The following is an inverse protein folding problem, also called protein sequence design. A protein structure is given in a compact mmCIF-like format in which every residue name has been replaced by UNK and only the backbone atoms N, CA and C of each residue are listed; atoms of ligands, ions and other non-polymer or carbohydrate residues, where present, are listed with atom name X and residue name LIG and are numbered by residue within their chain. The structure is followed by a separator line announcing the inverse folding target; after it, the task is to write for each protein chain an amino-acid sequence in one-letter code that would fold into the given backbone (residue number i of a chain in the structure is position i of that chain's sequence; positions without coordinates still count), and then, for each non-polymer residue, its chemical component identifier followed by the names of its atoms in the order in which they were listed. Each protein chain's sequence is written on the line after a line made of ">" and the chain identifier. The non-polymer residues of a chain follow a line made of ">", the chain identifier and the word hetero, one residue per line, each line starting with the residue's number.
data_IF_217966204408
#
_entry.id   IF_217966204408
#
_cell.length_a   1.000
_cell.length_b   1.000
_cell.length_c   1.000
_cell.angle_alpha   90.00
_cell.angle_beta   90.00
_cell.angle_gamma   90.00
#
_symmetry.space_group_name_H-M   'P 1'
#
loop_
_entity.id
_entity.type
_entity.pdbx_description
1 polymer ?
#
# COMPACT_ATOMS: atom_id res chain seq x y z
N UNK A 1 -43.81 -28.85 21.28
CA UNK A 1 -42.83 -28.77 20.36
C UNK A 1 -41.80 -29.87 20.30
N UNK A 2 -41.51 -30.17 19.17
CA UNK A 2 -40.32 -31.80 18.47
C UNK A 2 -39.13 -30.79 19.58
N UNK A 3 -38.20 -32.28 19.76
CA UNK A 3 -36.51 -31.85 20.12
C UNK A 3 -36.11 -31.34 18.88
N UNK A 4 -37.01 -31.62 17.70
CA UNK A 4 -35.98 -31.28 16.44
C UNK A 4 -35.88 -29.94 15.89
N UNK A 5 -37.36 -29.37 16.52
CA UNK A 5 -37.57 -28.26 16.17
C UNK A 5 -36.82 -27.16 16.44
N UNK A 6 -36.66 -27.69 17.57
CA UNK A 6 -35.52 -26.62 18.88
C UNK A 6 -34.03 -27.15 18.37
N UNK A 7 -34.01 -28.16 18.14
CA UNK A 7 -32.42 -28.30 17.16
C UNK A 7 -32.06 -27.11 16.03
N UNK A 8 -32.97 -27.22 15.32
CA UNK A 8 -33.49 -26.78 14.17
C UNK A 8 -33.12 -25.21 14.21
N UNK A 9 -33.65 -24.74 15.29
CA UNK A 9 -33.67 -23.07 15.54
C UNK A 9 -32.31 -23.30 16.11
N UNK A 10 -31.70 -23.90 17.16
CA UNK A 10 -30.74 -23.17 17.90
C UNK A 10 -29.45 -23.55 16.47
N UNK A 11 -29.23 -24.74 16.06
CA UNK A 11 -28.45 -24.59 15.10
C UNK A 11 -27.76 -23.72 14.31
N UNK A 12 -29.88 -22.62 13.61
CA UNK A 12 -29.23 -21.98 12.86
C UNK A 12 -29.32 -20.62 13.58
N UNK A 13 -29.76 -20.38 14.16
CA UNK A 13 -29.05 -19.40 15.11
C UNK A 13 -27.38 -19.15 15.64
N UNK A 14 -26.95 -20.32 15.96
CA UNK A 14 -25.71 -20.44 15.56
C UNK A 14 -24.57 -20.26 14.55
N UNK A 15 -25.28 -21.31 13.37
CA UNK A 15 -24.39 -20.53 12.03
C UNK A 15 -25.17 -19.27 11.67
N UNK A 16 -26.00 -18.42 11.90
CA UNK A 16 -26.18 -16.99 11.50
C UNK A 16 -25.17 -15.99 12.60
N UNK A 17 -24.82 -16.40 13.93
CA UNK A 17 -24.29 -15.57 14.78
C UNK A 17 -22.44 -15.81 14.12
N UNK A 18 -22.36 -17.31 14.03
CA UNK A 18 -20.82 -17.25 13.37
C UNK A 18 -20.99 -16.70 11.87
N UNK A 19 -21.38 -16.93 11.02
CA UNK A 19 -21.82 -16.39 9.59
C UNK A 19 -21.25 -14.75 9.51
N UNK A 20 -22.07 -13.80 10.80
CA UNK A 20 -22.22 -12.83 10.92
C UNK A 20 -20.77 -12.12 11.45
N UNK A 21 -20.31 -12.73 12.73
CA UNK A 21 -19.10 -12.65 13.22
C UNK A 21 -18.10 -13.15 12.75
N UNK A 22 -18.05 -13.66 11.56
CA UNK A 22 -17.17 -13.83 10.31
C UNK A 22 -17.23 -13.00 9.18
N UNK A 23 -17.87 -12.61 8.47
CA UNK A 23 -18.43 -11.29 8.03
C UNK A 23 -17.66 -9.78 8.70
N UNK A 24 -18.10 -9.90 9.56
CA UNK A 24 -17.58 -8.82 10.70
C UNK A 24 -16.56 -8.55 10.71
N UNK A 25 -15.38 -9.79 10.81
CA UNK A 25 -13.79 -9.76 11.88
C UNK A 25 -13.53 -9.43 10.20
N UNK A 26 -13.81 -10.19 9.01
CA UNK A 26 -13.27 -9.61 7.35
C UNK A 26 -13.09 -8.99 7.06
N UNK A 27 -14.26 -7.85 7.20
CA UNK A 27 -14.51 -6.64 6.73
C UNK A 27 -13.30 -5.48 7.65
N UNK A 28 -13.54 -5.79 9.05
CA UNK A 28 -12.84 -5.35 10.13
C UNK A 28 -11.24 -5.28 9.66
N UNK A 29 -10.58 -6.31 9.45
CA UNK A 29 -9.50 -6.92 8.68
C UNK A 29 -8.84 -5.75 7.54
N UNK A 30 -9.90 -6.33 6.75
CA UNK A 30 -9.83 -5.53 5.89
C UNK A 30 -9.68 -3.47 5.68
N UNK A 31 -10.44 -3.20 6.23
CA UNK A 31 -10.35 -1.40 6.47
C UNK A 31 -8.99 -1.78 7.48
N UNK A 32 -8.43 -2.18 8.21
CA UNK A 32 -7.71 -2.10 9.17
C UNK A 32 -6.34 -2.08 8.52
N UNK A 33 -6.02 -3.04 7.05
CA UNK A 33 -4.91 -2.96 6.62
C UNK A 33 -4.97 -1.89 5.57
N UNK A 34 -6.14 -1.73 5.06
CA UNK A 34 -6.36 -0.05 4.26
C UNK A 34 -5.57 1.04 5.03
N UNK A 35 -6.06 1.19 6.21
CA UNK A 35 -5.73 1.82 7.19
C UNK A 35 -3.77 1.86 7.47
N UNK A 36 -3.74 0.95 7.31
CA UNK A 36 -1.70 0.91 7.54
C UNK A 36 -1.52 1.37 6.74
N UNK A 37 -1.78 0.77 5.57
CA UNK A 37 -1.33 1.27 4.20
C UNK A 37 -1.29 2.87 4.13
N UNK A 38 -2.69 3.36 4.27
CA UNK A 38 -2.35 5.04 4.19
C UNK A 38 -1.97 5.81 5.10
N UNK A 39 -1.40 4.88 6.13
CA UNK A 39 -0.67 5.64 7.35
C UNK A 39 0.69 5.40 7.34
N UNK A 40 1.54 4.29 6.14
CA UNK A 40 2.44 4.43 5.74
C UNK A 40 3.00 4.90 4.48
N UNK A 41 2.23 5.24 4.02
CA UNK A 41 2.08 6.20 2.76
C UNK A 41 2.35 7.43 3.10
N UNK A 42 1.29 7.87 4.12
CA UNK A 42 1.80 9.16 4.99
C UNK A 42 3.03 9.37 5.45
N UNK A 43 3.79 8.22 5.96
CA UNK A 43 4.79 8.75 6.73
C UNK A 43 6.10 8.61 5.91
N UNK A 44 6.22 8.06 4.42
CA UNK A 44 6.91 7.98 3.62
C UNK A 44 6.45 9.55 2.80
N UNK A 45 5.79 10.00 2.77
CA UNK A 45 5.70 11.34 2.20
C UNK A 45 6.25 12.42 3.08
N UNK A 46 5.83 12.44 4.38
CA UNK A 46 6.88 13.21 5.13
C UNK A 46 8.39 13.35 5.20
N UNK A 47 8.65 11.85 5.44
CA UNK A 47 9.88 11.50 5.19
C UNK A 47 10.75 11.97 3.94
N UNK A 48 10.26 11.66 2.44
CA UNK A 48 10.51 12.22 1.36
C UNK A 48 10.25 13.70 1.34
N UNK A 49 9.44 13.73 1.72
CA UNK A 49 9.24 15.68 1.29
C UNK A 49 10.70 16.42 2.55
N UNK A 50 11.09 15.75 4.03
CA UNK A 50 12.09 16.69 4.78
C UNK A 50 13.17 16.45 3.87
N UNK A 51 13.84 15.19 3.35
CA UNK A 51 14.54 14.84 3.27
C UNK A 51 15.21 15.75 1.62
N UNK A 52 14.02 15.71 1.00
CA UNK A 52 14.11 16.70 -0.53
C UNK A 52 14.62 18.14 -0.23
N UNK A 53 13.68 18.83 0.84
CA UNK A 53 13.88 19.94 1.25
C UNK A 53 14.91 20.38 1.82
N UNK A 54 15.59 19.55 2.77
CA UNK A 54 16.24 20.40 3.69
C UNK A 54 17.86 19.42 3.64
N UNK A 55 17.90 17.98 2.83
CA UNK A 55 19.16 17.23 3.47
C UNK A 55 19.83 17.39 1.80
N UNK A 56 19.19 17.66 0.79
CA UNK A 56 19.69 17.52 -0.58
C UNK A 56 20.67 15.98 -0.55
N UNK A 57 19.84 14.92 -0.42
CA UNK A 57 20.63 13.65 -0.59
C UNK A 57 19.94 12.94 -1.48
N UNK A 58 21.06 12.34 -2.45
CA UNK A 58 20.73 11.57 -3.70
C UNK A 58 19.03 10.56 -2.94
N UNK A 59 18.37 11.11 -4.29
CA UNK A 59 17.11 10.31 -4.51
C UNK A 59 17.16 8.48 -4.42
N UNK A 60 17.85 7.78 -4.83
CA UNK A 60 18.23 6.62 -5.15
C UNK A 60 18.76 6.16 -3.85
N UNK A 61 19.82 6.97 -3.05
CA UNK A 61 19.53 6.24 -1.25
C UNK A 61 18.31 6.59 -0.65
N UNK A 62 17.94 7.58 -0.26
CA UNK A 62 16.23 7.45 -0.02
C UNK A 62 15.46 6.54 -0.50
N UNK A 63 15.52 5.62 -1.50
CA UNK A 63 14.67 5.32 -1.93
C UNK A 63 15.35 3.79 -1.16
N UNK A 64 16.33 3.33 -1.14
CA UNK A 64 17.01 1.98 -0.39
C UNK A 64 16.48 2.09 0.93
N UNK A 65 16.98 3.57 1.79
CA UNK A 65 16.19 3.43 2.98
C UNK A 65 14.81 3.02 3.12
N UNK A 66 13.84 3.85 1.92
CA UNK A 66 12.43 3.47 2.83
C UNK A 66 12.23 1.73 2.33
N UNK A 67 13.27 1.41 1.34
CA UNK A 67 13.22 -0.27 0.96
C UNK A 67 13.51 -1.23 2.21
N UNK A 68 14.22 -0.84 2.77
CA UNK A 68 14.47 -1.58 4.18
C UNK A 68 13.59 -1.13 5.54
N UNK A 69 13.39 -0.06 5.15
CA UNK A 69 12.32 0.50 6.37
C UNK A 69 10.73 -0.14 6.63
N UNK A 70 10.19 -0.03 5.07
CA UNK A 70 8.95 0.10 5.13
C UNK A 70 8.05 -1.51 5.08
N UNK A 71 7.19 -1.53 5.88
CA UNK A 71 6.82 -3.06 5.43
C UNK A 71 5.70 -3.21 4.14
N UNK A 72 5.05 -2.55 3.81
CA UNK A 72 3.79 -2.55 2.89
C UNK A 72 4.43 -2.05 1.59
N UNK A 73 5.40 -0.58 1.68
CA UNK A 73 5.44 -0.09 0.48
C UNK A 73 7.30 -0.87 0.12
N UNK A 74 7.83 -1.55 1.21
CA UNK A 74 9.15 -2.13 1.18
C UNK A 74 9.52 -2.65 -0.33
N UNK A 75 8.28 -3.51 -0.35
CA UNK A 75 9.01 -4.48 -1.83
C UNK A 75 8.88 -3.12 -3.09
N UNK A 76 7.50 -2.26 -3.13
CA UNK A 76 7.98 -1.37 -3.91
C UNK A 76 8.86 -0.84 -4.52
N UNK A 77 9.52 0.22 -2.78
CA UNK A 77 10.94 1.04 -2.93
C UNK A 77 12.00 -0.32 -3.78
N UNK A 78 12.40 -1.45 -3.63
CA UNK A 78 12.88 -2.45 -3.53
C UNK A 78 12.80 -2.57 -5.46
N UNK A 79 11.90 -2.95 -5.96
CA UNK A 79 11.52 -2.67 -7.68
C UNK A 79 11.78 -1.44 -7.89
N UNK A 80 11.32 -0.40 -7.48
CA UNK A 80 12.03 0.81 -7.89
C UNK A 80 13.61 1.08 -7.94
N UNK A 81 14.06 0.40 -6.99
CA UNK A 81 15.84 0.63 -6.58
C UNK A 81 16.81 0.23 -7.70
N UNK A 82 15.70 -1.52 -8.26
CA UNK A 82 16.20 -2.07 -9.17
C UNK A 82 16.40 -1.12 -10.87
N UNK A 83 15.05 -1.11 -10.46
CA UNK A 83 14.68 0.22 -11.87
C UNK A 83 15.53 0.93 -12.33
N UNK A 84 16.11 1.78 -11.09
CA UNK A 84 16.68 2.75 -11.13
C UNK A 84 18.14 3.17 -11.71
N UNK A 85 18.91 1.27 -11.50
CA UNK A 85 20.22 1.15 -11.82
C UNK A 85 20.16 0.71 -13.09
N UNK A 86 18.98 0.43 -13.74
CA UNK A 86 19.29 -0.32 -15.14
C UNK A 86 18.92 0.93 -16.17
N UNK A 87 18.63 2.11 -16.18
CA UNK A 87 17.97 2.42 -17.40
C UNK A 87 18.17 4.68 -17.37
N UNK A 88 18.77 5.06 -17.95
CA UNK A 88 19.61 6.24 -17.90
C UNK A 88 18.62 7.30 -18.31
N UNK A 89 17.13 6.83 -19.67
CA UNK A 89 16.49 7.74 -19.91
C UNK A 89 14.90 7.75 -19.89
N UNK A 90 14.35 7.25 -18.74
CA UNK A 90 13.15 6.74 -18.22
C UNK A 90 12.64 8.13 -17.34
N UNK A 91 11.71 8.63 -17.30
CA UNK A 91 11.28 9.40 -16.25
C UNK A 91 10.90 8.86 -14.80
N UNK A 92 10.87 9.47 -13.56
CA UNK A 92 11.00 8.69 -12.33
C UNK A 92 9.15 8.48 -12.74
N UNK A 93 8.35 9.01 -12.93
CA UNK A 93 6.88 8.53 -13.29
C UNK A 93 6.65 7.48 -14.11
N UNK A 94 7.76 7.37 -15.30
CA UNK A 94 7.52 5.70 -16.03
C UNK A 94 7.71 4.85 -14.81
N UNK A 95 9.13 4.63 -14.09
CA UNK A 95 9.74 3.86 -13.12
C UNK A 95 8.85 3.58 -11.77
N UNK A 96 8.13 4.72 -11.69
CA UNK A 96 7.12 4.68 -10.61
C UNK A 96 6.06 3.78 -10.78
N UNK A 97 5.91 3.89 -12.04
CA UNK A 97 4.70 2.99 -12.71
C UNK A 97 4.78 1.54 -12.82
N UNK A 98 5.82 0.99 -13.49
CA UNK A 98 6.89 -0.17 -13.15
C UNK A 98 7.04 -0.93 -12.17
N UNK A 99 7.45 0.07 -11.09
CA UNK A 99 7.50 -0.64 -10.01
C UNK A 99 5.94 -1.03 -9.11
N UNK A 100 5.22 -0.23 -9.04
CA UNK A 100 3.70 -0.34 -8.72
C UNK A 100 3.35 -1.89 -9.33
N UNK A 101 3.32 -1.89 -10.91
CA UNK A 101 3.27 -3.10 -11.60
C UNK A 101 3.84 -3.93 -10.76
N UNK A 102 5.12 -4.26 -10.93
CA UNK A 102 6.02 -5.37 -10.75
C UNK A 102 6.05 -5.79 -8.92
N UNK A 103 5.99 -4.74 -8.18
CA UNK A 103 5.79 -5.55 -6.77
C UNK A 103 4.53 -5.82 -6.02
N UNK A 104 4.14 -6.18 -7.02
CA UNK A 104 2.36 -6.53 -6.93
C UNK A 104 1.83 -5.74 -5.70
N UNK A 105 2.29 -4.22 -5.69
CA UNK A 105 1.72 -3.38 -4.66
C UNK A 105 0.30 -2.95 -4.74
N UNK A 106 -0.01 -3.18 -6.25
CA UNK A 106 -2.12 -2.69 -6.40
C UNK A 106 -2.66 -3.91 -6.35
N UNK A 107 -2.52 -5.44 -6.17
CA UNK A 107 -2.98 -6.22 -5.35
C UNK A 107 -3.85 -5.61 -4.04
N UNK A 108 -3.31 -5.53 -3.67
CA UNK A 108 -2.90 -5.37 -1.89
C UNK A 108 -3.95 -3.50 -1.44
N UNK A 109 -4.17 -3.02 -2.49
CA UNK A 109 -4.46 -1.61 -2.53
C UNK A 109 -6.35 -1.29 -3.22
N UNK A 110 -6.84 -0.38 -2.87
CA UNK A 110 -8.60 0.14 -3.61
C UNK A 110 -7.58 0.85 -4.94
N UNK A 111 -8.21 0.69 -6.38
CA UNK A 111 -8.18 1.26 -7.32
C UNK A 111 -7.73 2.48 -6.95
N UNK A 112 -8.60 3.11 -6.14
CA UNK A 112 -8.34 4.89 -5.73
C UNK A 112 -7.07 5.10 -5.22
N UNK A 113 -6.54 3.99 -4.12
CA UNK A 113 -5.19 4.00 -3.38
C UNK A 113 -4.34 4.33 -4.66
N UNK A 114 -4.33 3.17 -5.12
CA UNK A 114 -3.46 2.72 -6.39
C UNK A 114 -3.02 4.22 -7.62
N UNK A 115 -4.24 5.05 -7.71
CA UNK A 115 -3.96 6.11 -8.45
C UNK A 115 -3.44 7.21 -7.90
N UNK A 116 -3.97 7.55 -6.68
CA UNK A 116 -3.50 8.40 -5.24
C UNK A 116 -1.91 8.23 -5.40
N UNK A 117 -1.22 6.96 -5.16
CA UNK A 117 0.36 6.96 -5.11
C UNK A 117 0.81 7.03 -6.64
N UNK A 118 0.22 6.70 -7.53
CA UNK A 118 0.67 7.29 -9.47
C UNK A 118 0.41 8.84 -9.17
N UNK A 119 -0.20 9.55 -8.31
CA UNK A 119 -0.05 10.77 -8.46
C UNK A 119 1.38 11.41 -7.59
N UNK A 120 1.55 10.59 -6.73
CA UNK A 120 2.75 10.89 -5.45
C UNK A 120 3.60 10.75 -6.74
N UNK A 121 4.11 9.58 -7.34
CA UNK A 121 4.98 9.80 -8.11
C UNK A 121 4.87 10.72 -9.16
N UNK A 122 3.86 11.34 -10.05
CA UNK A 122 3.78 12.23 -11.23
C UNK A 122 4.55 13.62 -9.72
N UNK A 123 4.25 13.71 -9.00
CA UNK A 123 4.56 15.00 -8.22
C UNK A 123 5.60 15.40 -7.96
N UNK A 124 6.47 13.95 -7.54
CA UNK A 124 7.87 14.10 -7.12
C UNK A 124 8.69 14.05 -7.82
N UNK A 125 8.21 13.28 -9.31
CA UNK A 125 9.01 13.59 -10.49
C UNK A 125 9.16 15.19 -11.19
N UNK A 126 8.10 15.65 -11.12
CA UNK A 126 7.81 17.32 -11.03
C UNK A 126 8.97 18.13 -10.12
N UNK A 127 9.05 17.93 -9.06
CA UNK A 127 9.28 18.69 -7.93
C UNK A 127 11.07 18.32 -8.19
N UNK A 128 11.36 17.22 -8.38
CA UNK A 128 12.56 16.58 -9.03
C UNK A 128 13.50 17.52 -9.89
N UNK A 129 12.47 17.81 -10.97
CA UNK A 129 13.26 18.49 -11.91
C UNK A 129 13.44 20.29 -11.78
N UNK A 130 12.61 20.61 -11.15
CA UNK A 130 12.63 21.83 -10.43
C UNK A 130 13.71 22.10 -9.71
N UNK A 131 14.31 21.30 -8.90
CA UNK A 131 15.60 21.12 -7.92
C UNK A 131 16.55 21.27 -8.98
#
# INVERSE_FOLDING_TARGET
>A
MNKLQILLKITGSIMALAGSCGCGMWLAARRRRRIELLREMEQILIFLYGEIEYAAVDVAELFQILAGKMCYFGTFFEELCRQFQGIEQETLYDLWKKAIAGSRLAEGMDKEDVALWQEVGMQLGLSLIHI
#
